data_IF_469270662871
#
_entry.id   IF_469270662871
#
_cell.length_a   1.000
_cell.length_b   1.000
_cell.length_c   1.000
_cell.angle_alpha   90.00
_cell.angle_beta   90.00
_cell.angle_gamma   90.00
#
_symmetry.space_group_name_H-M   'P 1'
#
loop_
_entity.id
_entity.type
_entity.pdbx_description
1 polymer ?
#
# COMPACT_ATOMS: atom_id res chain seq x y z
N UNK A 1 56.42 -44.44 7.40
CA UNK A 1 55.36 -44.74 7.41
C UNK A 1 54.17 -44.53 8.34
N UNK A 2 53.94 -43.40 8.81
CA UNK A 2 53.08 -43.00 9.84
C UNK A 2 52.10 -41.92 9.62
N UNK A 3 52.37 -40.95 8.71
CA UNK A 3 52.39 -39.67 8.53
C UNK A 3 50.91 -39.69 7.73
N UNK A 4 50.68 -40.50 6.97
CA UNK A 4 49.38 -40.13 5.51
C UNK A 4 48.18 -40.62 6.10
N UNK A 5 48.10 -41.62 7.84
CA UNK A 5 46.31 -41.62 8.25
C UNK A 5 45.82 -40.69 8.78
N UNK A 6 46.36 -39.65 9.54
CA UNK A 6 46.33 -38.18 10.38
C UNK A 6 45.22 -37.49 9.69
N UNK A 7 45.92 -37.24 8.06
CA UNK A 7 45.08 -35.82 7.07
C UNK A 7 43.74 -36.42 6.42
N UNK A 8 43.62 -37.72 6.38
CA UNK A 8 42.11 -37.96 5.95
C UNK A 8 41.04 -38.21 7.19
N UNK A 9 41.26 -37.89 8.29
CA UNK A 9 40.31 -38.11 9.78
C UNK A 9 39.66 -36.55 9.88
N UNK A 10 40.72 -35.85 9.20
CA UNK A 10 40.01 -34.34 9.20
C UNK A 10 39.39 -33.57 8.51
N UNK A 11 39.19 -34.34 6.97
CA UNK A 11 38.65 -34.25 6.01
C UNK A 11 37.25 -34.35 6.08
N UNK A 12 36.84 -35.25 6.74
CA UNK A 12 35.61 -36.30 7.10
C UNK A 12 34.68 -35.05 7.91
N UNK A 13 35.24 -34.86 8.94
CA UNK A 13 34.90 -33.40 9.68
C UNK A 13 34.20 -32.12 9.40
N UNK A 14 34.44 -32.00 7.91
CA UNK A 14 34.17 -30.41 7.71
C UNK A 14 33.19 -30.83 6.81
N UNK A 15 32.79 -32.01 5.95
CA UNK A 15 31.73 -32.39 5.21
C UNK A 15 29.99 -31.78 5.78
N UNK A 16 29.74 -32.13 6.93
CA UNK A 16 28.55 -32.12 7.87
C UNK A 16 28.08 -30.85 8.38
N UNK A 17 28.62 -30.01 7.88
CA UNK A 17 28.37 -28.41 8.55
C UNK A 17 27.62 -27.80 7.12
N UNK A 18 27.38 -28.61 6.17
CA UNK A 18 26.54 -27.32 4.87
C UNK A 18 25.05 -27.56 5.40
N UNK A 19 24.50 -28.50 5.49
CA UNK A 19 23.11 -29.05 5.74
C UNK A 19 22.06 -28.07 6.59
N UNK A 20 22.07 -27.01 6.86
CA UNK A 20 21.55 -26.91 8.17
C UNK A 20 20.80 -25.08 7.61
N UNK A 21 21.42 -24.82 6.43
CA UNK A 21 21.22 -23.06 5.90
C UNK A 21 19.83 -23.02 4.99
N UNK A 22 19.45 -24.05 4.37
CA UNK A 22 18.42 -24.47 3.68
C UNK A 22 16.80 -24.14 4.60
N UNK A 23 17.04 -24.50 5.23
CA UNK A 23 15.66 -24.18 5.99
C UNK A 23 15.30 -22.69 6.86
N UNK A 24 16.05 -22.13 7.36
CA UNK A 24 16.12 -20.87 7.86
C UNK A 24 16.23 -19.87 6.32
N UNK A 25 16.47 -19.81 5.17
CA UNK A 25 16.52 -19.12 4.27
C UNK A 25 14.93 -18.92 3.42
N UNK A 26 14.40 -20.50 3.57
CA UNK A 26 13.03 -20.66 3.22
C UNK A 26 11.94 -19.70 3.79
N UNK A 27 11.83 -20.19 5.29
CA UNK A 27 11.40 -19.29 6.16
C UNK A 27 11.02 -17.62 6.09
N UNK A 28 12.41 -17.25 5.99
CA UNK A 28 12.93 -15.66 5.51
C UNK A 28 12.11 -15.25 4.18
N UNK A 29 12.74 -16.01 3.61
CA UNK A 29 11.99 -15.75 1.71
C UNK A 29 10.22 -15.79 2.06
N UNK A 30 9.60 -16.70 2.31
CA UNK A 30 8.50 -16.44 2.67
C UNK A 30 7.72 -15.16 3.64
N UNK A 31 8.43 -14.90 4.43
CA UNK A 31 8.23 -13.72 5.22
C UNK A 31 8.75 -12.29 4.63
N UNK A 32 9.41 -12.73 3.77
CA UNK A 32 9.93 -11.10 3.01
C UNK A 32 8.77 -11.26 1.95
N UNK A 33 8.33 -12.21 1.07
CA UNK A 33 7.10 -12.33 0.78
C UNK A 33 5.40 -12.32 0.88
N UNK A 34 5.97 -12.48 2.10
CA UNK A 34 4.56 -11.57 2.84
C UNK A 34 4.19 -10.08 2.93
N UNK A 35 5.58 -9.32 3.58
CA UNK A 35 5.79 -8.47 3.94
C UNK A 35 6.42 -7.84 2.60
N UNK A 36 6.41 -8.36 1.19
CA UNK A 36 6.72 -7.45 0.13
C UNK A 36 5.52 -5.84 0.05
N UNK A 37 6.74 -5.18 -0.30
CA UNK A 37 5.37 -3.82 -0.05
C UNK A 37 4.64 -3.18 -1.05
N UNK A 38 4.55 -3.87 -2.47
CA UNK A 38 3.54 -4.35 -3.07
C UNK A 38 2.13 -4.70 -2.94
N UNK A 39 2.66 -6.41 -2.12
CA UNK A 39 1.84 -6.94 -1.77
C UNK A 39 0.99 -6.23 -0.28
N UNK A 40 1.38 -5.30 0.53
CA UNK A 40 1.43 -4.80 1.76
C UNK A 40 0.47 -3.61 0.80
N UNK A 41 0.76 -2.70 0.28
CA UNK A 41 0.16 -1.46 -0.45
C UNK A 41 -1.24 -1.72 -1.72
N UNK A 42 -1.06 -3.04 -2.25
CA UNK A 42 -2.35 -3.51 -2.70
C UNK A 42 -3.19 -4.00 -1.88
N UNK A 43 -3.38 -4.47 -0.61
CA UNK A 43 -4.29 -4.67 0.05
C UNK A 43 -4.66 -3.48 1.08
N UNK A 44 -4.04 -2.18 1.57
CA UNK A 44 -4.06 -1.12 2.18
C UNK A 44 -5.20 -0.25 0.83
N UNK A 45 -5.08 -0.44 -0.61
CA UNK A 45 -5.42 0.08 -1.15
C UNK A 45 -7.16 -0.50 -1.96
N UNK A 46 -6.96 -1.92 -2.09
CA UNK A 46 -8.12 -2.41 -1.84
C UNK A 46 -9.31 -2.12 -0.57
N UNK A 47 -8.43 -2.19 0.57
CA UNK A 47 -9.59 -2.15 1.95
C UNK A 47 -9.61 -0.53 1.75
N UNK A 48 -8.97 0.77 1.44
CA UNK A 48 -9.87 1.96 1.45
C UNK A 48 -10.62 1.92 0.27
N UNK A 49 -10.66 1.33 -1.30
CA UNK A 49 -11.68 1.43 -2.06
C UNK A 49 -12.85 0.51 -1.82
N UNK A 50 -13.05 -0.03 -0.86
CA UNK A 50 -14.00 -0.47 -0.54
C UNK A 50 -14.71 -0.03 0.93
N UNK A 51 -14.08 0.72 1.53
CA UNK A 51 -14.36 1.80 2.83
C UNK A 51 -15.14 2.83 2.51
N UNK A 52 -16.26 3.01 3.22
CA UNK A 52 -17.04 4.17 2.90
C UNK A 52 -16.58 5.76 3.24
N UNK A 53 -16.50 6.66 2.84
CA UNK A 53 -16.05 7.87 3.28
C UNK A 53 -16.38 8.27 4.97
N UNK A 54 -17.68 7.52 5.14
CA UNK A 54 -17.92 8.41 6.61
C UNK A 54 -17.41 7.16 7.31
N UNK A 55 -16.14 6.26 7.08
CA UNK A 55 -15.38 5.56 8.15
C UNK A 55 -14.16 5.60 8.03
N UNK A 56 -13.68 6.94 7.04
CA UNK A 56 -12.18 7.36 6.98
C UNK A 56 -12.06 8.77 8.46
N UNK A 57 -11.82 8.44 9.74
CA UNK A 57 -11.82 9.48 10.26
C UNK A 57 -11.10 8.47 11.58
N UNK A 58 -11.44 10.06 12.71
CA UNK A 58 -11.25 9.28 14.58
C UNK A 58 -12.21 8.12 14.45
N UNK A 59 -11.83 6.69 14.64
CA UNK A 59 -12.54 5.82 15.15
C UNK A 59 -13.53 5.72 16.30
N UNK A 60 -12.51 6.84 17.16
CA UNK A 60 -13.08 7.14 18.41
C UNK A 60 -14.21 7.90 18.30
N UNK A 61 -14.45 9.10 17.69
CA UNK A 61 -15.41 9.88 17.18
C UNK A 61 -17.08 9.48 17.89
N UNK A 62 -17.74 10.56 18.68
CA UNK A 62 -18.49 9.18 18.88
C UNK A 62 -19.67 9.93 17.59
N UNK A 63 -19.33 10.57 16.50
CA UNK A 63 -20.22 10.77 15.01
C UNK A 63 -19.09 10.42 14.24
N UNK A 64 -19.96 10.10 13.11
CA UNK A 64 -18.90 9.75 11.96
C UNK A 64 -18.82 11.23 11.46
N UNK A 65 -17.82 10.97 10.50
CA UNK A 65 -17.57 12.09 9.57
C UNK A 65 -18.99 12.07 8.35
N UNK A 66 -19.13 13.44 8.08
CA UNK A 66 -20.41 13.34 7.21
C UNK A 66 -19.46 14.50 5.78
N UNK A 67 -18.23 14.25 5.78
CA UNK A 67 -17.56 14.57 4.67
C UNK A 67 -16.41 13.92 4.42
N UNK A 68 -15.47 13.94 3.62
CA UNK A 68 -14.19 13.24 3.49
C UNK A 68 -13.20 14.34 4.05
N UNK A 69 -12.56 13.08 5.18
CA UNK A 69 -11.57 14.04 5.91
C UNK A 69 -10.36 13.91 5.62
N UNK A 70 -9.26 14.16 6.05
CA UNK A 70 -7.56 14.52 5.92
C UNK A 70 -6.81 13.45 5.87
N UNK A 71 -7.62 12.08 7.00
CA UNK A 71 -7.23 11.04 6.23
C UNK A 71 -7.28 10.10 5.31
N UNK A 72 -8.64 10.65 4.95
CA UNK A 72 -9.38 9.70 4.03
C UNK A 72 -8.31 10.36 2.38
N UNK A 73 -8.11 11.58 2.49
CA UNK A 73 -7.47 12.06 1.02
C UNK A 73 -6.56 11.71 1.29
N UNK A 74 -6.08 11.92 2.10
CA UNK A 74 -4.14 11.64 2.32
C UNK A 74 -3.69 9.64 1.72
N UNK A 75 -5.00 9.15 2.33
CA UNK A 75 -4.82 7.60 2.01
C UNK A 75 -5.33 7.60 0.43
N UNK A 76 -6.23 8.69 0.01
CA UNK A 76 -6.13 8.21 -1.31
C UNK A 76 -5.24 8.92 -2.39
N UNK A 77 -4.59 9.76 -2.37
CA UNK A 77 -3.27 9.85 -2.79
C UNK A 77 -2.11 9.31 -2.94
N UNK A 78 -1.98 8.50 -1.54
CA UNK A 78 -1.06 7.60 -1.59
C UNK A 78 -1.40 6.54 -2.42
N UNK A 79 -2.73 5.90 -2.57
CA UNK A 79 -3.30 5.09 -3.10
C UNK A 79 -2.67 5.31 -4.64
N UNK A 80 -3.62 6.35 -4.96
CA UNK A 80 -3.07 6.75 -6.44
C UNK A 80 -1.58 7.20 -6.91
N UNK A 81 -0.78 7.08 -6.25
CA UNK A 81 0.88 7.21 -6.31
C UNK A 81 1.64 5.69 -6.55
N UNK A 82 0.53 5.03 -5.32
CA UNK A 82 1.03 3.43 -5.26
C UNK A 82 0.84 2.88 -6.55
N UNK A 83 -0.77 3.09 -6.81
CA UNK A 83 -1.36 2.42 -8.04
C UNK A 83 -0.41 2.98 -9.64
N UNK A 84 0.51 4.08 -9.16
CA UNK A 84 0.94 4.29 -10.47
C UNK A 84 2.34 3.49 -10.43
N UNK A 85 3.19 3.84 -9.42
CA UNK A 85 4.37 2.97 -9.32
C UNK A 85 4.33 1.71 -9.27
N UNK A 86 2.73 1.03 -9.43
CA UNK A 86 3.07 -0.61 -9.32
C UNK A 86 2.25 -0.52 -10.61
N UNK A 87 2.03 0.37 -12.04
CA UNK A 87 1.26 0.28 -13.15
C UNK A 87 0.08 -0.49 -13.32
N UNK A 88 -0.40 -0.70 -11.81
CA UNK A 88 -2.13 -0.99 -11.74
C UNK A 88 -3.46 0.10 -12.53
N UNK A 89 -2.87 -0.27 -13.99
CA UNK A 89 -4.15 0.58 -14.35
C UNK A 89 -5.75 0.30 -13.70
N UNK A 90 -6.00 -1.29 -13.45
CA UNK A 90 -7.64 -1.16 -13.05
C UNK A 90 -7.75 -0.23 -11.98
N UNK A 91 -6.41 0.06 -11.12
CA UNK A 91 -6.57 0.44 -9.46
C UNK A 91 -6.86 1.29 -9.21
N UNK A 92 -6.18 2.11 -10.59
CA UNK A 92 -5.72 3.94 -11.13
C UNK A 92 -7.32 4.00 -11.17
N UNK A 93 -8.32 3.50 -12.35
CA UNK A 93 -9.31 3.46 -12.46
C UNK A 93 -10.60 3.64 -11.45
N UNK A 94 -10.39 2.75 -10.77
CA UNK A 94 -11.08 2.21 -9.76
C UNK A 94 -11.39 3.66 -8.72
N UNK A 95 -10.09 4.01 -8.90
CA UNK A 95 -9.69 5.31 -7.63
C UNK A 95 -10.35 6.36 -8.11
N UNK A 96 -10.23 6.66 -9.12
CA UNK A 96 -10.75 7.90 -10.03
C UNK A 96 -12.19 7.49 -9.46
N UNK A 97 -13.07 6.34 -10.29
CA UNK A 97 -14.28 6.20 -9.96
C UNK A 97 -15.04 6.43 -8.65
N UNK A 98 -14.25 6.25 -7.82
CA UNK A 98 -14.85 6.45 -6.31
C UNK A 98 -14.41 7.96 -6.06
N UNK A 99 -14.22 8.91 -6.79
CA UNK A 99 -14.30 10.67 -7.07
C UNK A 99 -15.16 11.01 -7.38
N UNK A 100 -15.58 10.45 -8.96
CA UNK A 100 -16.84 11.19 -9.39
C UNK A 100 -18.32 11.26 -8.81
N UNK A 101 -18.63 10.41 -7.64
CA UNK A 101 -19.92 10.75 -6.81
C UNK A 101 -19.99 12.30 -6.27
N UNK A 102 -18.70 12.70 -6.11
CA UNK A 102 -18.10 14.04 -5.62
C UNK A 102 -18.41 15.19 -5.70
N UNK A 103 -18.34 14.94 -7.62
CA UNK A 103 -18.47 16.23 -8.14
C UNK A 103 -20.25 16.03 -8.76
N UNK A 104 -21.08 15.18 -8.05
CA UNK A 104 -22.56 15.07 -8.10
C UNK A 104 -23.27 14.57 -7.30
N UNK A 105 -23.49 13.42 -6.98
CA UNK A 105 -24.47 12.80 -5.99
C UNK A 105 -24.05 13.13 -4.52
N UNK A 106 -22.17 12.92 -3.92
CA UNK A 106 -21.85 13.26 -2.63
C UNK A 106 -21.07 14.44 -2.92
N UNK A 107 -21.45 15.34 -3.76
CA UNK A 107 -20.90 16.36 -3.41
C UNK A 107 -21.17 17.70 -1.78
N UNK A 108 -22.22 17.46 -1.11
CA UNK A 108 -22.41 17.44 -0.06
C UNK A 108 -21.21 17.02 0.80
N UNK A 109 -20.26 16.32 0.64
CA UNK A 109 -19.24 15.45 1.10
C UNK A 109 -17.96 16.38 1.31
N UNK A 110 -18.45 16.85 0.23
CA UNK A 110 -16.87 17.45 0.48
C UNK A 110 -16.62 18.80 1.60
N UNK A 111 -15.41 19.01 1.78
CA UNK A 111 -15.47 19.83 3.19
C UNK A 111 -15.03 21.15 2.76
N UNK A 112 -15.95 21.99 3.79
CA UNK A 112 -15.83 23.50 3.55
C UNK A 112 -14.05 23.82 3.42
N UNK A 113 -13.87 24.59 2.64
CA UNK A 113 -12.46 25.08 2.34
C UNK A 113 -12.24 26.04 3.11
N UNK A 114 -11.78 26.33 4.39
CA UNK A 114 -12.21 26.85 5.66
C UNK A 114 -10.57 26.75 6.28
N UNK A 115 -9.84 25.87 6.52
CA UNK A 115 -8.79 25.01 7.20
C UNK A 115 -8.16 24.64 6.35
N UNK A 116 -6.61 23.89 6.71
CA UNK A 116 -6.10 23.42 5.53
C UNK A 116 -5.91 22.41 5.23
N UNK A 117 -6.80 21.47 6.29
CA UNK A 117 -6.65 20.28 6.10
C UNK A 117 -7.71 19.60 5.51
N UNK A 118 -8.88 20.58 5.48
CA UNK A 118 -9.72 20.34 4.11
C UNK A 118 -9.67 20.78 2.84
N UNK A 119 -8.34 21.56 2.48
CA UNK A 119 -8.25 21.77 1.59
C UNK A 119 -7.01 20.73 0.74
N UNK A 120 -6.75 19.71 1.49
CA UNK A 120 -6.28 18.60 0.44
C UNK A 120 -6.97 17.91 0.38
N UNK A 121 -8.24 17.73 0.23
CA UNK A 121 -9.12 16.88 -1.17
C UNK A 121 -8.64 17.64 -2.14
N UNK A 122 -8.50 18.93 -1.93
CA UNK A 122 -8.26 19.05 -3.30
C UNK A 122 -6.51 18.59 -4.38
N UNK A 123 -6.19 18.20 -3.74
CA UNK A 123 -4.93 17.58 -4.07
C UNK A 123 -5.40 15.90 -4.67
N UNK A 124 -6.48 15.49 -4.40
CA UNK A 124 -6.87 14.13 -5.17
C UNK A 124 -7.27 14.41 -6.56
N UNK A 125 -8.11 15.22 -6.93
CA UNK A 125 -8.90 15.94 -8.88
C UNK A 125 -7.43 15.92 -8.82
N UNK A 126 -6.44 16.88 -8.66
CA UNK A 126 -5.40 17.07 -9.26
C UNK A 126 -4.22 16.19 -9.50
N UNK A 127 -4.15 15.06 -8.58
CA UNK A 127 -3.23 13.88 -8.78
C UNK A 127 -4.22 13.07 -10.11
N UNK A 128 -5.47 12.81 -10.32
CA UNK A 128 -6.05 12.10 -11.10
C UNK A 128 -5.77 13.04 -12.20
N UNK A 129 -5.56 14.27 -12.60
CA UNK A 129 -5.57 14.65 -13.40
C UNK A 129 -4.44 14.55 -14.21
N UNK A 130 -2.65 15.04 -13.29
CA UNK A 130 -1.70 14.57 -13.51
C UNK A 130 -0.90 13.25 -14.03
N UNK A 131 -1.93 12.39 -13.57
CA UNK A 131 -1.88 11.02 -14.03
C UNK A 131 -2.87 10.70 -15.64
N UNK A 132 -3.68 12.10 -16.21
CA UNK A 132 -4.11 11.89 -16.91
C UNK A 132 -5.02 10.48 -17.18
N UNK A 133 -5.68 10.29 -15.88
CA UNK A 133 -6.74 9.29 -15.82
C UNK A 133 -8.01 10.30 -16.08
N UNK A 134 -8.02 11.42 -15.93
CA UNK A 134 -9.54 12.44 -16.32
C UNK A 134 -9.54 13.53 -16.62
N UNK A 135 -10.24 14.29 -17.33
CA UNK A 135 -10.15 15.33 -18.04
C UNK A 135 -10.21 17.18 -17.30
N UNK A 136 -10.26 17.97 -17.69
CA UNK A 136 -10.28 19.07 -17.05
C UNK A 136 -11.37 19.05 -15.96
N UNK A 137 -12.04 18.57 -15.98
CA UNK A 137 -12.77 18.87 -14.86
C UNK A 137 -12.47 18.46 -13.24
N UNK A 138 -11.08 17.70 -13.41
CA UNK A 138 -10.56 17.17 -12.37
C UNK A 138 -9.92 18.85 -11.45
#
# INVERSE_FOLDING_TARGET
>A
MKTHKILLILFAAFSGWCGTMNAQDTDLKKRMKDADPKVIGTRIVNKFLVTPHTRFGNPRAEKAPNYVTYPDACTWLGALWFSKAVKNKDMQQRLKERFEPLFTTEKNMLPRMVHVDYNVVGAVPLEIYMQKLGDRKY
#
